data_IF_611116616029
#
_entry.id   IF_611116616029
#
_cell.length_a   1.000
_cell.length_b   1.000
_cell.length_c   1.000
_cell.angle_alpha   90.00
_cell.angle_beta   90.00
_cell.angle_gamma   90.00
#
_symmetry.space_group_name_H-M   'P 1'
#
loop_
_entity.id
_entity.type
_entity.pdbx_description
1 polymer ?
#
# COMPACT_ATOMS: atom_id res chain seq x y z
N UNK A 1 -15.57 28.15 -26.14
CA UNK A 1 -15.72 26.60 -26.06
C UNK A 1 -16.01 26.15 -27.52
N UNK A 2 -15.44 24.95 -28.02
CA UNK A 2 -15.33 24.68 -29.37
C UNK A 2 -16.55 23.16 -29.21
N UNK A 3 -17.33 22.94 -29.59
CA UNK A 3 -18.46 21.51 -29.00
C UNK A 3 -17.54 20.00 -28.38
N UNK A 4 -16.25 20.11 -29.21
CA UNK A 4 -15.19 19.25 -28.42
C UNK A 4 -14.84 19.31 -27.60
N UNK A 5 -14.43 20.69 -26.70
CA UNK A 5 -14.14 21.25 -25.47
C UNK A 5 -15.04 20.96 -24.19
N UNK A 6 -16.61 21.23 -24.61
CA UNK A 6 -17.83 20.87 -23.64
C UNK A 6 -17.72 19.44 -23.99
N UNK A 7 -17.44 18.38 -24.79
CA UNK A 7 -17.29 17.09 -24.46
C UNK A 7 -15.87 16.85 -23.09
N UNK A 8 -15.22 17.14 -23.48
CA UNK A 8 -13.85 17.05 -22.68
C UNK A 8 -14.07 17.39 -21.44
N UNK A 9 -14.98 18.47 -20.84
CA UNK A 9 -15.30 18.91 -20.11
C UNK A 9 -15.87 18.34 -19.34
N UNK A 10 -17.07 17.40 -19.64
CA UNK A 10 -17.77 16.78 -19.10
C UNK A 10 -17.44 15.41 -18.57
N UNK A 11 -17.07 14.92 -19.55
CA UNK A 11 -15.70 13.69 -19.58
C UNK A 11 -14.98 13.37 -17.81
N UNK A 12 -14.24 14.57 -18.11
CA UNK A 12 -13.20 15.19 -16.99
C UNK A 12 -13.96 15.14 -15.46
N UNK A 13 -14.82 16.18 -15.56
CA UNK A 13 -16.29 16.07 -14.45
C UNK A 13 -16.67 15.07 -14.03
N UNK A 14 -16.90 13.70 -14.71
CA UNK A 14 -17.67 12.59 -14.31
C UNK A 14 -17.00 11.56 -13.91
N UNK A 15 -15.22 12.17 -14.41
CA UNK A 15 -14.58 11.62 -13.89
C UNK A 15 -13.97 11.71 -12.37
N UNK A 16 -13.60 12.98 -12.35
CA UNK A 16 -13.79 13.68 -10.49
C UNK A 16 -14.80 13.47 -9.96
N UNK A 17 -15.79 13.28 -10.55
CA UNK A 17 -17.31 13.18 -9.73
C UNK A 17 -16.94 11.34 -9.68
N UNK A 18 -16.75 10.05 -9.95
CA UNK A 18 -16.53 8.63 -10.11
C UNK A 18 -15.42 8.77 -9.25
N UNK A 19 -14.65 9.57 -8.86
CA UNK A 19 -13.25 9.47 -7.55
C UNK A 19 -13.26 10.05 -6.95
N UNK A 20 -14.70 10.54 -6.41
CA UNK A 20 -15.40 10.87 -5.25
C UNK A 20 -14.12 12.48 -5.22
N UNK A 21 -13.87 13.07 -6.05
CA UNK A 21 -13.34 14.25 -5.47
C UNK A 21 -14.54 15.41 -5.61
N UNK A 22 -15.01 15.16 -6.49
CA UNK A 22 -16.12 16.00 -6.57
C UNK A 22 -18.05 15.46 -6.23
N UNK A 23 -19.10 15.74 -5.76
CA UNK A 23 -20.17 15.37 -5.54
C UNK A 23 -21.44 16.50 -6.33
N UNK A 24 -21.92 16.05 -6.45
CA UNK A 24 -23.38 16.87 -6.79
C UNK A 24 -23.95 17.87 -6.27
N UNK A 25 -24.55 18.49 -5.85
CA UNK A 25 -25.08 19.82 -5.48
C UNK A 25 -24.34 20.58 -4.59
N UNK A 26 -24.58 21.81 -4.51
CA UNK A 26 -23.79 22.87 -3.84
C UNK A 26 -24.33 22.86 -2.38
N UNK A 27 -25.50 22.99 -2.13
CA UNK A 27 -25.99 22.73 -0.78
C UNK A 27 -27.77 22.20 -1.14
N UNK A 28 -28.42 21.88 0.32
CA UNK A 28 -29.78 21.72 0.42
C UNK A 28 -30.88 22.32 -0.87
N UNK A 29 -30.44 23.41 -0.99
CA UNK A 29 -30.97 24.10 -1.85
C UNK A 29 -31.16 23.99 -3.94
N UNK A 30 -29.72 23.97 -3.88
CA UNK A 30 -28.86 23.01 -5.20
C UNK A 30 -28.44 21.64 -5.48
N UNK A 31 -29.00 20.98 -5.31
CA UNK A 31 -28.82 19.44 -5.47
C UNK A 31 -28.69 18.88 -6.54
N UNK A 32 -29.00 19.30 -7.70
CA UNK A 32 -28.65 18.69 -8.55
C UNK A 32 -27.21 19.29 -9.78
N UNK A 33 -27.39 18.35 -10.76
CA UNK A 33 -26.21 19.54 -12.04
C UNK A 33 -27.10 20.33 -12.34
N UNK A 34 -26.33 21.12 -13.14
CA UNK A 34 -25.05 21.94 -13.17
C UNK A 34 -24.43 22.22 -11.24
N UNK A 35 -25.10 21.90 -10.47
CA UNK A 35 -24.38 22.52 -9.28
C UNK A 35 -23.28 21.06 -8.67
N UNK A 36 -22.29 21.49 -8.13
CA UNK A 36 -21.44 20.40 -7.59
C UNK A 36 -20.77 21.36 -6.40
N UNK A 37 -19.75 20.37 -5.78
CA UNK A 37 -18.77 21.09 -4.65
C UNK A 37 -17.86 20.25 -4.78
N UNK A 38 -16.26 20.56 -4.25
CA UNK A 38 -15.57 19.46 -4.04
C UNK A 38 -16.13 18.81 -2.81
N UNK A 39 -15.46 17.41 -2.54
CA UNK A 39 -15.88 16.73 -1.09
C UNK A 39 -14.74 17.31 -0.03
N UNK A 40 -15.26 16.80 1.34
CA UNK A 40 -14.39 16.62 2.09
C UNK A 40 -13.22 15.63 1.69
N UNK A 41 -13.25 14.84 1.02
CA UNK A 41 -11.80 14.31 0.21
C UNK A 41 -11.19 14.63 -0.25
N UNK A 42 -11.98 15.37 -1.83
CA UNK A 42 -11.52 16.14 -2.57
C UNK A 42 -10.59 17.62 -2.12
N UNK A 43 -11.07 17.94 -1.18
CA UNK A 43 -10.22 19.10 -0.30
C UNK A 43 -9.18 18.58 0.40
N UNK A 44 -9.18 17.34 1.58
CA UNK A 44 -7.94 17.00 2.08
C UNK A 44 -6.53 16.79 0.29
N UNK A 45 -7.49 16.24 -0.55
CA UNK A 45 -6.29 16.40 -1.60
C UNK A 45 -5.71 17.69 -2.37
N UNK A 46 -6.61 18.59 -1.99
CA UNK A 46 -6.29 19.66 -2.81
C UNK A 46 -5.24 20.76 -1.79
N UNK A 47 -5.62 20.21 -0.49
CA UNK A 47 -4.47 21.08 0.52
C UNK A 47 -3.45 20.13 0.92
N UNK A 48 -2.84 19.09 -0.42
CA UNK A 48 -1.69 18.42 0.00
C UNK A 48 -1.79 17.78 1.33
N UNK A 49 -2.63 17.18 2.06
CA UNK A 49 -2.47 16.68 3.54
C UNK A 49 -1.95 15.44 3.14
N UNK A 50 -1.32 14.72 2.65
CA UNK A 50 -1.48 13.16 2.49
C UNK A 50 0.20 13.09 2.06
N UNK A 51 0.86 12.23 2.81
CA UNK A 51 2.29 12.01 2.37
C UNK A 51 2.39 11.34 0.87
N UNK A 52 1.61 10.21 0.34
CA UNK A 52 1.29 9.91 -0.57
C UNK A 52 0.07 10.23 -1.50
N UNK A 53 -0.03 10.98 -2.46
CA UNK A 53 -1.01 11.18 -3.80
C UNK A 53 -0.53 10.39 -4.62
N UNK A 54 -1.98 9.26 -4.83
CA UNK A 54 -1.94 8.57 -5.81
C UNK A 54 -3.27 8.17 -6.27
N UNK A 55 -3.92 8.44 -7.56
CA UNK A 55 -4.76 8.47 -7.87
C UNK A 55 -5.62 7.57 -8.93
N UNK A 56 -4.64 7.26 -9.73
CA UNK A 56 -4.57 5.93 -10.66
C UNK A 56 -3.75 5.21 -10.29
N UNK A 57 -3.91 4.03 -11.56
CA UNK A 57 -2.48 3.13 -11.27
C UNK A 57 -1.07 3.23 -11.53
N UNK A 58 -1.41 4.16 -12.73
CA UNK A 58 0.47 4.68 -13.44
C UNK A 58 0.59 5.50 -12.59
N UNK A 59 0.10 6.61 -11.23
CA UNK A 59 0.10 7.67 -10.48
C UNK A 59 1.04 7.07 -9.53
N UNK A 60 0.87 5.85 -8.43
CA UNK A 60 0.51 4.91 -7.43
C UNK A 60 2.52 4.37 -8.30
N UNK A 61 2.36 3.40 -9.27
CA UNK A 61 3.20 3.13 -10.14
C UNK A 61 4.72 3.94 -10.12
N UNK A 62 4.61 5.17 -10.79
CA UNK A 62 5.76 5.80 -10.60
C UNK A 62 6.24 6.21 -8.90
N UNK A 63 5.15 6.61 -7.81
CA UNK A 63 5.24 6.91 -6.81
C UNK A 63 6.35 5.21 -6.60
N UNK A 64 5.74 4.52 -6.74
CA UNK A 64 6.74 3.04 -5.67
C UNK A 64 7.89 2.89 -6.62
N UNK A 65 8.21 3.18 -8.20
CA UNK A 65 9.52 3.53 -8.62
C UNK A 65 10.78 4.21 -8.32
N UNK A 66 9.47 5.61 -7.97
CA UNK A 66 10.45 7.06 -7.27
C UNK A 66 10.79 6.27 -6.10
N UNK A 67 9.89 5.71 -5.04
CA UNK A 67 10.32 5.61 -3.80
C UNK A 67 11.47 4.21 -3.62
N UNK A 68 11.18 3.17 -4.05
CA UNK A 68 11.58 2.11 -4.77
C UNK A 68 12.26 1.80 -6.18
N UNK A 69 13.14 2.25 -6.63
CA UNK A 69 13.85 2.10 -7.75
C UNK A 69 14.09 0.37 -8.02
N UNK A 70 14.25 -0.49 -6.95
CA UNK A 70 14.92 -1.37 -7.40
C UNK A 70 13.54 -2.82 -7.14
N UNK A 71 12.22 -2.28 -6.74
CA UNK A 71 11.24 -3.22 -6.72
C UNK A 71 11.34 -3.98 -7.89
N UNK A 72 10.66 -5.30 -7.23
CA UNK A 72 10.44 -6.77 -7.79
C UNK A 72 9.24 -6.45 -8.53
N UNK A 73 9.30 -7.12 -9.57
CA UNK A 73 8.52 -6.83 -11.01
C UNK A 73 7.04 -7.55 -10.16
N UNK A 74 7.25 -8.39 -9.80
CA UNK A 74 6.17 -9.58 -9.31
C UNK A 74 5.68 -8.61 -8.26
N UNK A 75 6.23 -8.33 -7.33
CA UNK A 75 5.71 -7.21 -6.11
C UNK A 75 4.73 -5.98 -6.78
N UNK A 76 5.44 -5.74 -7.58
CA UNK A 76 4.50 -4.33 -8.56
C UNK A 76 3.28 -5.11 -9.34
N UNK A 77 3.45 -5.68 -9.55
CA UNK A 77 2.18 -6.57 -10.41
C UNK A 77 1.27 -6.78 -9.38
N UNK A 78 1.36 -7.02 -8.60
CA UNK A 78 0.48 -7.07 -7.30
C UNK A 78 -0.07 -6.24 -6.74
N UNK A 79 0.76 -5.23 -6.61
CA UNK A 79 0.05 -3.86 -6.11
C UNK A 79 -0.68 -2.78 -7.56
N UNK A 80 -0.34 -3.32 -8.32
CA UNK A 80 -0.77 -2.46 -9.60
C UNK A 80 -2.31 -3.18 -9.79
N UNK A 81 -2.63 -4.65 -9.89
CA UNK A 81 -3.98 -5.13 -9.03
C UNK A 81 -4.38 -4.91 -8.25
N UNK A 82 -4.14 -4.72 -6.80
CA UNK A 82 -4.32 -4.18 -6.01
C UNK A 82 -5.32 -2.47 -6.52
N UNK A 83 -4.57 -1.90 -6.72
CA UNK A 83 -4.87 -0.36 -6.90
C UNK A 83 -5.83 -0.45 -8.17
N UNK A 84 -5.62 -1.21 -8.82
CA UNK A 84 -6.82 -0.91 -9.71
C UNK A 84 -8.50 -1.80 -9.38
N UNK A 85 -8.34 -3.22 -8.84
CA UNK A 85 -9.58 -3.56 -7.50
C UNK A 85 -10.18 -2.38 -6.58
N UNK A 86 -8.90 -1.20 -6.33
CA UNK A 86 -9.61 -0.31 -5.22
C UNK A 86 -10.49 0.89 -5.69
N UNK A 87 -9.84 0.70 -7.13
CA UNK A 87 -10.41 1.61 -7.86
C UNK A 87 -11.76 1.06 -8.42
N UNK A 88 -11.81 0.39 -9.15
CA UNK A 88 -13.58 -0.17 -9.23
C UNK A 88 -14.18 -0.50 -8.49
N UNK A 89 -13.76 -0.46 -7.01
CA UNK A 89 -14.54 -0.82 -5.85
C UNK A 89 -14.99 -2.59 -5.45
N UNK A 90 -13.78 -3.30 -5.84
CA UNK A 90 -13.26 -4.53 -5.45
C UNK A 90 -12.18 -4.63 -4.25
N UNK A 91 -12.80 -4.17 -3.45
CA UNK A 91 -12.32 -3.65 -2.29
C UNK A 91 -11.43 -4.96 -1.43
N UNK A 92 -13.00 -6.06 -1.70
CA UNK A 92 -11.81 -7.62 -1.11
C UNK A 92 -10.85 -8.09 -1.98
N UNK A 93 -10.79 -7.53 -2.95
CA UNK A 93 -10.28 -8.50 -4.22
C UNK A 93 -8.47 -7.32 -4.01
N UNK A 94 -8.78 -6.20 -3.80
CA UNK A 94 -7.23 -4.66 -3.69
C UNK A 94 -7.00 -5.64 -2.46
N UNK A 95 -7.46 -5.86 -1.37
CA UNK A 95 -6.92 -6.38 0.29
C UNK A 95 -6.12 -7.43 -0.22
N UNK A 96 -6.46 -8.55 -1.03
CA UNK A 96 -5.91 -9.53 -1.28
C UNK A 96 -4.66 -9.77 -2.18
N UNK A 97 -4.70 -8.73 -3.14
CA UNK A 97 -3.72 -8.29 -4.32
C UNK A 97 -2.55 -7.92 -3.14
N UNK A 98 -3.00 -6.66 -2.30
CA UNK A 98 -1.86 -6.20 -1.46
C UNK A 98 -1.14 -6.98 -0.18
N UNK A 99 -2.07 -7.71 0.42
CA UNK A 99 -1.50 -9.37 1.19
C UNK A 99 -0.56 -9.88 0.21
N UNK A 100 -0.88 -10.15 -0.80
CA UNK A 100 0.36 -11.08 -1.90
C UNK A 100 1.44 -10.02 -1.94
N UNK A 101 1.47 -8.89 -2.51
CA UNK A 101 2.50 -8.16 -2.59
C UNK A 101 3.26 -8.16 -1.06
N UNK A 102 2.29 -7.87 0.01
CA UNK A 102 3.47 -7.70 1.37
C UNK A 102 4.00 -8.96 1.33
N UNK A 103 3.31 -9.99 1.16
CA UNK A 103 4.15 -11.16 1.75
C UNK A 103 5.27 -11.70 0.59
N UNK A 104 5.38 -11.46 -0.79
CA UNK A 104 5.96 -11.56 -1.79
C UNK A 104 7.23 -10.77 -1.55
N UNK A 105 6.88 -9.50 -0.70
CA UNK A 105 8.26 -8.65 -0.56
C UNK A 105 9.02 -8.93 0.39
N UNK A 106 8.19 -9.33 1.68
CA UNK A 106 8.83 -10.13 3.04
C UNK A 106 9.87 -11.41 2.57
N UNK A 107 9.25 -11.61 1.74
CA UNK A 107 10.08 -13.49 1.44
C UNK A 107 11.44 -13.24 0.30
N UNK A 108 11.43 -11.71 -0.13
CA UNK A 108 12.53 -11.38 -0.89
C UNK A 108 13.28 -10.79 0.27
N UNK A 109 13.09 -10.47 1.14
CA UNK A 109 14.19 -10.03 1.94
C UNK A 109 14.70 -11.73 3.00
N UNK A 110 13.46 -12.47 2.90
CA UNK A 110 14.68 -13.75 3.99
C UNK A 110 15.39 -14.55 3.03
N UNK A 111 15.06 -14.74 1.75
CA UNK A 111 15.50 -14.90 0.82
C UNK A 111 17.13 -13.79 0.50
N UNK A 112 16.94 -12.81 0.22
CA UNK A 112 18.25 -12.46 0.33
C UNK A 112 19.38 -12.67 1.22
N UNK A 113 18.83 -12.67 2.82
CA UNK A 113 19.33 -12.77 4.05
C UNK A 113 19.93 -14.31 3.98
N UNK A 114 18.70 -15.32 3.34
CA UNK A 114 19.74 -17.10 3.47
C UNK A 114 21.06 -16.69 2.39
N UNK A 115 21.18 -16.00 1.59
CA UNK A 115 22.42 -15.87 0.62
C UNK A 115 23.42 -15.20 1.53
N UNK A 116 23.38 -14.61 1.99
CA UNK A 116 23.95 -13.92 2.95
C UNK A 116 24.83 -14.59 3.71
N UNK A 117 26.24 -14.92 3.56
CA UNK A 117 26.99 -15.58 4.49
C UNK A 117 27.32 -15.34 5.69
N UNK A 118 26.99 -13.85 5.91
CA UNK A 118 27.24 -13.16 7.28
C UNK A 118 26.26 -13.43 8.00
N UNK A 119 24.82 -13.53 7.68
CA UNK A 119 23.84 -13.23 8.33
C UNK A 119 22.84 -14.44 8.18
N UNK A 120 22.88 -15.30 7.46
CA UNK A 120 21.90 -16.67 6.90
C UNK A 120 21.73 -17.70 8.52
N UNK A 121 23.28 -17.85 9.00
CA UNK A 121 22.60 -18.71 10.47
C UNK A 121 21.84 -18.04 11.80
N UNK A 122 22.19 -16.51 11.17
CA UNK A 122 21.14 -15.68 12.61
C UNK A 122 20.31 -16.16 12.19
N UNK A 123 19.53 -15.94 11.37
CA UNK A 123 18.29 -16.19 10.32
C UNK A 123 17.60 -17.47 9.72
N UNK A 124 18.36 -18.28 10.52
CA UNK A 124 17.67 -19.84 9.42
C UNK A 124 16.64 -20.07 10.19
N UNK A 125 16.33 -19.56 11.41
CA UNK A 125 14.85 -20.21 12.06
C UNK A 125 13.97 -19.45 10.93
N UNK A 126 13.94 -18.48 11.00
CA UNK A 126 12.80 -17.43 10.01
C UNK A 126 12.02 -18.75 9.08
N UNK A 127 12.87 -19.14 7.91
CA UNK A 127 13.06 -19.79 7.01
C UNK A 127 11.66 -21.33 7.59
N UNK A 128 12.02 -21.49 8.85
CA UNK A 128 11.52 -22.69 9.17
C UNK A 128 10.00 -23.15 9.90
N UNK A 129 9.95 -21.32 9.78
CA UNK A 129 8.54 -21.29 10.52
C UNK A 129 7.05 -21.87 9.21
N UNK A 130 5.77 -21.83 9.60
CA UNK A 130 5.12 -22.33 8.89
C UNK A 130 4.22 -21.42 7.87
N UNK A 131 3.75 -20.23 8.88
CA UNK A 131 2.89 -19.54 8.57
C UNK A 131 4.27 -18.21 7.85
N UNK A 132 3.52 -17.17 7.12
CA UNK A 132 4.18 -15.85 7.25
C UNK A 132 3.88 -14.68 8.08
N UNK A 133 3.16 -15.29 9.09
CA UNK A 133 2.95 -14.23 10.26
C UNK A 133 3.84 -14.75 11.32
N UNK A 134 4.00 -16.10 11.07
CA UNK A 134 5.04 -16.35 12.32
C UNK A 134 6.77 -16.40 11.69
N UNK A 135 6.91 -16.40 10.18
CA UNK A 135 8.09 -15.58 10.11
C UNK A 135 8.83 -14.61 10.16
N UNK A 136 7.37 -13.39 10.33
CA UNK A 136 7.51 -12.08 10.61
C UNK A 136 7.85 -12.06 11.91
N UNK A 137 7.15 -12.60 12.78
CA UNK A 137 7.07 -12.46 13.78
C UNK A 137 8.46 -12.83 14.68
N UNK A 138 8.48 -13.88 14.04
CA UNK A 138 10.56 -14.75 14.21
C UNK A 138 11.09 -13.86 14.13
N UNK A 139 11.60 -13.07 12.78
CA UNK A 139 12.26 -12.03 12.02
C UNK A 139 12.47 -11.09 13.10
N UNK A 140 11.08 -10.45 13.26
CA UNK A 140 10.92 -9.02 13.96
C UNK A 140 12.03 -9.50 15.22
N UNK A 141 11.62 -10.68 16.26
CA UNK A 141 12.07 -11.18 17.45
C UNK A 141 13.73 -11.05 17.06
N UNK A 142 14.57 -11.34 16.21
CA UNK A 142 15.54 -11.60 15.90
C UNK A 142 16.21 -10.36 15.69
N UNK A 143 15.71 -9.39 14.59
CA UNK A 143 15.85 -8.03 14.67
C UNK A 143 15.70 -7.36 15.75
N UNK A 144 15.01 -7.16 16.62
CA UNK A 144 14.97 -6.52 17.82
C UNK A 144 15.98 -6.91 18.88
N UNK A 145 16.64 -8.02 18.59
CA UNK A 145 18.22 -8.50 19.21
C UNK A 145 19.07 -7.60 18.75
N UNK A 146 19.01 -7.25 17.30
CA UNK A 146 20.41 -6.95 16.43
C UNK A 146 20.09 -5.63 16.67
N UNK A 147 18.71 -4.72 16.80
CA UNK A 147 18.91 -3.85 16.56
C UNK A 147 19.99 -2.86 17.04
N UNK A 148 20.83 -2.77 18.06
CA UNK A 148 22.29 -2.16 18.59
C UNK A 148 22.76 -2.06 16.95
N UNK A 149 23.27 -2.85 16.34
CA UNK A 149 24.09 -2.84 15.23
C UNK A 149 23.34 -2.29 13.90
N UNK A 150 22.07 -2.12 13.89
CA UNK A 150 21.17 -1.33 12.53
C UNK A 150 21.80 -0.19 12.57
N UNK A 151 22.25 0.28 11.04
CA UNK A 151 22.09 1.66 10.46
C UNK A 151 21.19 2.48 11.26
N UNK A 152 21.21 3.97 11.38
CA UNK A 152 20.46 4.60 11.94
C UNK A 152 19.05 5.05 11.42
N UNK A 153 19.47 5.28 10.06
CA UNK A 153 18.85 5.09 8.58
C UNK A 153 17.72 3.97 8.51
N UNK A 154 18.26 2.37 9.34
CA UNK A 154 17.25 1.54 9.53
C UNK A 154 16.34 1.43 10.44
N UNK A 155 17.18 2.20 11.85
CA UNK A 155 16.80 2.00 12.91
C UNK A 155 15.25 2.81 12.66
N UNK A 156 15.43 4.24 12.18
CA UNK A 156 14.18 5.08 12.47
C UNK A 156 12.68 4.64 11.79
N UNK A 157 11.90 5.08 12.69
CA UNK A 157 10.38 3.98 12.17
C UNK A 157 10.23 2.50 12.06
N UNK A 158 11.52 2.00 12.46
CA UNK A 158 11.42 0.37 11.78
C UNK A 158 9.97 -0.25 13.38
N UNK A 159 9.76 0.28 14.02
CA UNK A 159 8.49 -0.81 15.00
C UNK A 159 7.24 -0.49 14.06
N UNK A 160 7.15 1.06 13.81
CA UNK A 160 5.95 1.83 13.31
C UNK A 160 5.69 0.96 12.28
N UNK A 161 6.56 1.25 10.92
CA UNK A 161 6.15 0.23 9.94
C UNK A 161 6.39 -1.05 9.82
N UNK A 162 6.49 -1.68 10.75
CA UNK A 162 6.35 -3.53 10.98
C UNK A 162 4.63 -3.64 12.09
N UNK A 163 4.80 -2.83 12.67
CA UNK A 163 3.13 -2.58 12.91
C UNK A 163 2.51 -2.34 12.21
N UNK A 164 1.96 -1.61 11.34
CA UNK A 164 1.80 -1.45 9.96
C UNK A 164 1.72 -2.47 9.42
N UNK A 165 2.88 -3.14 8.65
CA UNK A 165 2.81 -4.74 8.17
C UNK A 165 2.30 -5.79 8.86
N UNK A 166 2.39 -5.84 9.74
CA UNK A 166 1.51 -6.88 10.76
C UNK A 166 0.10 -6.63 10.88
N UNK A 167 -0.73 -5.42 10.95
CA UNK A 167 -2.09 -4.68 10.73
C UNK A 167 -2.07 -5.58 8.74
N UNK A 168 -1.61 -5.37 8.02
CA UNK A 168 -1.70 -5.39 6.68
C UNK A 168 -1.96 -6.80 6.67
N UNK A 169 -0.94 -7.66 6.93
CA UNK A 169 -1.41 -9.50 7.15
C UNK A 169 -2.20 -9.78 8.13
N UNK A 170 -2.69 -9.47 9.58
CA UNK A 170 -3.99 -9.74 9.63
C UNK A 170 -4.95 -9.46 9.47
N UNK A 171 -5.16 -8.27 8.47
CA UNK A 171 -6.14 -8.03 7.89
C UNK A 171 -6.78 -8.69 6.58
N UNK A 172 -5.56 -8.60 5.55
CA UNK A 172 -5.48 -9.78 4.56
C UNK A 172 -6.02 -10.90 4.86
N UNK A 173 -4.96 -11.90 6.17
CA UNK A 173 -5.14 -13.43 6.62
C UNK A 173 -6.58 -13.26 6.97
N UNK A 174 -7.06 -12.63 7.53
CA UNK A 174 -8.00 -12.60 9.02
C UNK A 174 -9.58 -12.43 7.82
N UNK A 175 -9.55 -11.20 7.54
CA UNK A 175 -11.12 -10.77 6.76
C UNK A 175 -11.15 -11.23 5.35
N UNK A 176 -9.82 -10.69 4.57
CA UNK A 176 -9.88 -11.04 3.11
C UNK A 176 -9.45 -12.06 2.62
N UNK A 177 -9.03 -12.98 3.53
CA UNK A 177 -8.36 -14.02 2.67
C UNK A 177 -8.59 -15.46 2.88
N UNK A 178 -9.03 -15.33 4.02
CA UNK A 178 -10.12 -16.53 4.81
C UNK A 178 -11.83 -15.93 4.23
N UNK A 179 -12.52 -17.24 4.03
CA UNK A 179 -13.73 -16.92 3.44
C UNK A 179 -14.86 -16.23 4.93
N UNK A 180 -15.02 -15.34 5.44
CA UNK A 180 -15.52 -14.81 6.27
C UNK A 180 -16.66 -13.79 5.97
N UNK A 181 -16.31 -13.37 4.87
CA UNK A 181 -17.01 -12.62 3.97
C UNK A 181 -17.18 -11.39 4.76
N UNK A 182 -15.86 -10.81 5.74
CA UNK A 182 -15.55 -9.49 6.16
C UNK A 182 -15.01 -8.46 5.25
N UNK A 183 -15.49 -7.79 4.58
CA UNK A 183 -14.50 -6.80 3.69
C UNK A 183 -14.01 -5.67 4.20
N UNK A 184 -13.23 -5.27 4.45
CA UNK A 184 -12.30 -4.12 5.10
C UNK A 184 -13.19 -2.73 4.76
N UNK A 185 -13.11 -1.24 5.23
CA UNK A 185 -13.68 -0.42 4.71
C UNK A 185 -13.06 0.28 3.84
N UNK A 186 -13.42 0.74 2.59
CA UNK A 186 -12.42 1.62 1.51
C UNK A 186 -12.12 2.75 2.12
N UNK A 187 -11.69 3.57 3.31
CA UNK A 187 -10.67 3.87 3.89
C UNK A 187 -9.83 3.49 4.59
N UNK A 188 -10.38 2.24 4.89
CA UNK A 188 -9.12 1.43 5.72
C UNK A 188 -8.17 0.69 4.50
N UNK A 189 -8.69 0.25 3.08
CA UNK A 189 -7.86 -0.33 2.66
C UNK A 189 -7.36 0.63 1.73
N UNK A 190 -7.41 1.75 1.51
CA UNK A 190 -6.53 2.94 1.01
C UNK A 190 -5.20 3.19 1.89
N UNK A 191 -6.09 3.44 3.44
CA UNK A 191 -4.89 3.37 4.29
C UNK A 191 -3.34 2.61 3.98
N UNK A 192 -4.16 1.23 3.71
CA UNK A 192 -3.14 -0.04 3.67
C UNK A 192 -2.25 -0.04 2.47
N UNK A 193 -3.02 0.90 1.65
CA UNK A 193 -2.38 0.79 0.47
C UNK A 193 -1.04 2.32 -0.03
N UNK A 194 -1.36 2.69 1.14
CA UNK A 194 -0.39 4.34 1.70
C UNK A 194 0.67 3.37 2.38
N UNK A 195 0.52 2.84 3.10
CA UNK A 195 1.39 2.04 4.47
C UNK A 195 2.05 0.91 3.51
N UNK A 196 1.88 0.38 2.74
CA UNK A 196 2.83 -0.39 1.74
C UNK A 196 3.85 0.49 1.19
N UNK A 197 3.89 1.46 0.81
CA UNK A 197 4.91 2.28 0.17
C UNK A 197 6.34 2.07 1.36
N UNK A 198 6.17 2.90 2.32
CA UNK A 198 7.46 2.98 3.52
C UNK A 198 7.48 1.78 4.16
N UNK A 199 6.64 0.61 3.97
CA UNK A 199 7.17 -1.00 4.40
C UNK A 199 8.15 -1.58 3.42
N UNK A 200 7.71 -0.88 1.91
CA UNK A 200 8.30 -2.02 0.81
C UNK A 200 9.70 -1.04 0.97
N UNK A 201 9.92 0.09 1.35
CA UNK A 201 11.35 1.04 1.31
C UNK A 201 11.78 0.40 2.25
N UNK A 202 11.65 0.32 3.56
CA UNK A 202 12.20 -0.78 4.78
C UNK A 202 12.67 -1.84 4.37
N UNK A 203 11.91 -2.25 3.74
CA UNK A 203 12.20 -4.04 3.55
C UNK A 203 13.52 -4.13 2.51
N UNK A 204 13.68 -2.97 1.23
CA UNK A 204 14.64 -2.70 0.54
C UNK A 204 15.63 -2.41 1.13
N UNK A 205 15.54 -1.59 2.37
CA UNK A 205 16.89 -1.29 3.10
C UNK A 205 17.42 -2.29 4.00
N UNK A 206 16.74 -3.34 4.17
CA UNK A 206 17.12 -4.12 5.26
C UNK A 206 17.76 -5.40 4.44
N UNK A 207 17.31 -5.58 3.12
CA UNK A 207 17.37 -6.43 2.04
C UNK A 207 19.34 -5.99 1.37
N UNK A 208 19.08 -4.47 1.68
CA UNK A 208 20.79 -3.68 1.52
C UNK A 208 21.79 -4.01 2.26
N UNK A 209 21.38 -4.31 3.49
CA UNK A 209 21.76 -4.24 4.82
C UNK A 209 22.45 -5.85 5.60
N UNK A 210 21.34 -6.34 4.72
CA UNK A 210 21.75 -8.07 5.40
C UNK A 210 21.94 -8.84 3.88
N UNK A 211 22.31 -8.33 2.45
CA UNK A 211 22.58 -9.07 1.86
C UNK A 211 24.40 -9.57 1.79
#
# INVERSE_FOLDING_TARGET
MSANDRGRFLEVFWTLFREGIITLGLNDADREFPFFRVTEFGGRIVAHQQAYFFHDVSSYERLLRSEIPAIDDTTLLYLKEAMQSFRTGCILASTVMLGVATEHTFLLLVETIERSVAHSATFASVATERTILQKVNKFKNILDQQTRNLPPDVKEDLDTHFAGILSIIRTFRNQSGHPTGKIVDREQAYVLLQLFIPYCKKMYRLMTHYA
#
